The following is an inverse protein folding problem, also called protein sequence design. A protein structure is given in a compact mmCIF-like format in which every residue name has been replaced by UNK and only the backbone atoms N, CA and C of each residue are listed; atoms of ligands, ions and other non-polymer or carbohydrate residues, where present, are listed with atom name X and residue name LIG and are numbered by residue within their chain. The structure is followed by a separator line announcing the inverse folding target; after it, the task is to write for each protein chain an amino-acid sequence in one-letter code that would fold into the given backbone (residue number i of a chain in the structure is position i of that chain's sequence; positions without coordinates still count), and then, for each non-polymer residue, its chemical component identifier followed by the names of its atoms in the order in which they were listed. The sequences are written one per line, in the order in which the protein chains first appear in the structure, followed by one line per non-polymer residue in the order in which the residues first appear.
data_IF_152514586970
#
_entry.id   IF_152514586970
#
_cell.length_a   1.000
_cell.length_b   1.000
_cell.length_c   1.000
_cell.angle_alpha   90.00
_cell.angle_beta   90.00
_cell.angle_gamma   90.00
#
_symmetry.space_group_name_H-M   'P 1'
#
loop_
_entity.id
_entity.type
_entity.pdbx_description
1 polymer ?
#
# COMPACT_ATOMS: atom_id res chain seq x y z
N UNK A 1 0.85 -14.82 12.45
CA UNK A 1 0.39 -13.58 13.33
C UNK A 1 -0.34 -12.66 12.55
N UNK A 2 -1.68 -12.22 13.17
CA UNK A 2 -2.22 -11.51 12.12
C UNK A 2 -1.56 -9.55 11.93
N UNK A 3 -2.36 -9.11 11.15
CA UNK A 3 -1.86 -7.96 10.49
C UNK A 3 -1.75 -7.03 11.78
N UNK A 4 -0.82 -6.19 12.22
CA UNK A 4 -0.74 -5.21 13.35
C UNK A 4 -0.99 -3.53 12.70
N UNK A 5 -1.12 -2.82 14.07
CA UNK A 5 -1.28 -1.59 13.60
C UNK A 5 0.68 -1.26 13.12
N UNK A 6 0.75 0.44 12.98
CA UNK A 6 1.88 0.77 12.02
C UNK A 6 1.87 1.49 10.94
N UNK A 7 2.94 1.58 10.55
CA UNK A 7 3.43 2.32 9.13
C UNK A 7 3.53 1.36 8.20
N UNK A 8 2.88 1.22 7.55
CA UNK A 8 2.94 0.40 6.33
C UNK A 8 3.07 0.81 4.64
N UNK A 9 4.39 0.93 4.08
CA UNK A 9 4.37 1.27 2.76
C UNK A 9 3.75 0.62 1.47
N UNK A 10 2.41 0.97 0.61
CA UNK A 10 2.27 0.74 -0.30
C UNK A 10 3.32 1.09 -1.36
N UNK A 11 4.04 -0.49 -0.93
CA UNK A 11 5.29 -0.53 -2.32
C UNK A 11 4.92 -0.54 -4.03
N UNK A 12 6.11 0.42 -4.37
CA UNK A 12 6.42 0.32 -5.74
C UNK A 12 7.33 -1.16 -6.09
N UNK A 13 6.55 -1.70 -7.47
CA UNK A 13 7.52 -3.26 -8.22
C UNK A 13 8.79 -2.12 -9.10
N UNK A 14 9.74 -2.81 -8.75
CA UNK A 14 10.62 -2.77 -9.98
C UNK A 14 10.41 -3.50 -11.56
N UNK A 15 11.10 -3.47 -12.60
CA UNK A 15 10.51 -3.36 -13.88
C UNK A 15 12.26 -3.79 -14.50
N UNK A 16 12.48 -4.84 -15.17
CA UNK A 16 13.28 -4.95 -16.51
C UNK A 16 13.19 -4.22 -17.50
N UNK A 17 14.01 -3.69 -18.17
CA UNK A 17 13.92 -3.21 -19.53
C UNK A 17 12.93 -4.05 -20.76
N UNK A 18 12.65 -5.59 -20.68
CA UNK A 18 11.67 -5.84 -21.56
C UNK A 18 9.93 -5.54 -20.51
N UNK A 19 9.79 -5.22 -19.29
CA UNK A 19 8.97 -4.55 -18.54
C UNK A 19 7.99 -6.04 -18.01
N UNK A 20 8.99 -6.99 -17.94
CA UNK A 20 8.55 -7.75 -16.67
C UNK A 20 9.17 -7.84 -15.67
N UNK A 21 8.48 -8.15 -14.68
CA UNK A 21 8.73 -7.94 -12.91
C UNK A 21 9.96 -8.53 -12.69
N UNK A 22 11.11 -7.11 -11.79
CA UNK A 22 12.03 -7.62 -11.62
C UNK A 22 12.04 -7.95 -10.08
N UNK A 23 11.99 -9.45 -10.02
CA UNK A 23 11.68 -9.82 -8.99
C UNK A 23 12.98 -9.86 -8.02
N UNK A 24 14.26 -9.76 -8.25
CA UNK A 24 15.26 -9.86 -6.77
C UNK A 24 15.32 -8.20 -6.79
N UNK A 25 15.02 -6.91 -7.53
CA UNK A 25 15.15 -6.21 -6.98
C UNK A 25 13.96 -5.36 -6.30
N UNK A 26 12.83 -5.85 -6.82
CA UNK A 26 11.54 -5.63 -5.49
C UNK A 26 11.82 -6.14 -4.75
N UNK A 27 12.13 -7.60 -4.20
CA UNK A 27 12.46 -7.92 -2.85
C UNK A 27 13.58 -7.07 -2.05
N UNK A 28 14.50 -6.35 -2.87
CA UNK A 28 15.63 -5.79 -2.26
C UNK A 28 14.80 -4.37 -1.71
N UNK A 29 13.86 -4.00 -2.41
CA UNK A 29 12.63 -2.81 -2.23
C UNK A 29 12.36 -2.79 -0.89
N UNK A 30 11.72 -3.62 -1.14
CA UNK A 30 10.34 -3.86 0.60
C UNK A 30 11.04 -4.69 1.25
N UNK A 31 11.92 -5.31 1.56
CA UNK A 31 12.77 -6.19 2.56
C UNK A 31 13.55 -4.36 3.08
N UNK A 32 13.89 -3.50 2.11
CA UNK A 32 14.61 -2.18 2.71
C UNK A 32 13.36 -1.43 3.22
N UNK A 33 12.16 -1.23 3.26
CA UNK A 33 11.09 -0.15 3.22
C UNK A 33 11.00 -1.45 5.03
N UNK A 34 11.15 -1.80 5.16
CA UNK A 34 10.98 -2.91 6.49
C UNK A 34 12.24 -2.20 7.30
N UNK A 35 13.29 -2.63 6.92
CA UNK A 35 14.25 -1.72 7.46
C UNK A 35 14.40 -0.52 7.92
N UNK A 36 14.37 0.28 6.91
CA UNK A 36 13.55 1.58 7.38
C UNK A 36 12.85 2.14 8.25
N UNK A 37 11.83 1.16 8.42
CA UNK A 37 11.33 1.61 9.84
C UNK A 37 9.79 1.51 9.24
N UNK A 38 8.89 0.90 7.96
CA UNK A 38 7.86 0.37 8.32
C UNK A 38 7.51 -0.51 8.90
N UNK A 39 6.29 -0.69 9.67
CA UNK A 39 5.95 -2.38 10.36
C UNK A 39 5.71 -3.12 9.46
N UNK A 40 5.08 -3.09 7.99
CA UNK A 40 4.72 -3.48 7.37
C UNK A 40 5.21 -3.28 5.77
N UNK A 41 4.88 -3.96 4.60
CA UNK A 41 4.67 -3.87 3.54
C UNK A 41 2.84 -4.20 2.19
N UNK A 42 2.51 -3.08 1.78
CA UNK A 42 1.33 -3.67 0.63
C UNK A 42 1.90 -3.87 -0.65
N UNK A 43 2.49 -4.99 -1.07
CA UNK A 43 2.79 -5.59 -2.03
C UNK A 43 1.67 -5.85 -3.36
N UNK A 44 2.02 -5.50 -4.54
CA UNK A 44 1.11 -5.49 -5.76
C UNK A 44 -0.44 -4.23 -5.25
N UNK A 45 -0.34 -3.44 -4.68
CA UNK A 45 -1.13 -2.61 -4.75
C UNK A 45 -1.00 -1.66 -5.92
N UNK A 46 -2.01 -0.86 -5.77
CA UNK A 46 -1.73 0.45 -6.91
C UNK A 46 -0.68 0.91 -7.12
N UNK A 47 0.06 1.82 -5.99
CA UNK A 47 1.66 1.92 -6.16
C UNK A 47 2.31 0.59 -6.77
N UNK A 48 2.17 -0.10 -6.64
CA UNK A 48 3.21 -1.08 -7.05
C UNK A 48 2.66 -1.91 -8.42
N UNK A 49 2.11 -0.94 -9.45
CA UNK A 49 1.24 -1.29 -10.39
C UNK A 49 0.22 -2.78 -10.52
N UNK A 50 0.24 -2.84 -9.39
CA UNK A 50 -0.56 -4.40 -9.18
C UNK A 50 -1.38 -4.96 -9.97
N UNK A 51 -2.38 -4.14 -10.80
CA UNK A 51 -2.95 -4.56 -11.89
C UNK A 51 -2.26 -4.52 -13.47
N UNK A 52 -1.53 -4.31 -13.46
CA UNK A 52 -0.75 -4.46 -14.66
C UNK A 52 0.02 -5.60 -14.74
N UNK A 53 0.71 -6.52 -13.91
CA UNK A 53 1.41 -7.53 -13.47
C UNK A 53 0.70 -8.74 -13.63
N UNK A 54 1.40 -9.66 -14.44
CA UNK A 54 0.46 -10.76 -14.49
C UNK A 54 0.48 -11.64 -13.42
N UNK A 55 -0.20 -12.46 -12.76
CA UNK A 55 -0.83 -13.37 -11.98
C UNK A 55 0.71 -14.40 -11.77
N UNK A 56 1.55 -15.07 -13.07
CA UNK A 56 2.40 -15.51 -12.98
C UNK A 56 3.59 -15.10 -12.14
N UNK A 57 3.74 -13.57 -12.78
CA UNK A 57 4.81 -12.91 -12.05
C UNK A 57 4.51 -12.79 -10.75
N UNK A 58 3.21 -12.36 -9.99
CA UNK A 58 2.86 -12.02 -8.78
C UNK A 58 3.06 -13.45 -7.90
N UNK A 59 3.27 -14.70 -8.78
CA UNK A 59 3.30 -15.79 -7.79
C UNK A 59 4.48 -16.29 -8.16
N UNK A 60 5.18 -16.05 -8.73
CA UNK A 60 7.37 -16.05 -8.54
C UNK A 60 7.31 -15.20 -7.48
N UNK A 61 7.05 -13.93 -7.52
CA UNK A 61 7.44 -13.20 -6.16
C UNK A 61 7.07 -13.60 -5.04
N UNK A 62 5.95 -14.41 -4.73
CA UNK A 62 5.07 -14.68 -3.71
C UNK A 62 6.08 -15.71 -3.08
N UNK A 63 6.59 -17.01 -3.79
CA UNK A 63 7.06 -17.97 -3.95
C UNK A 63 8.39 -17.79 -3.29
N UNK A 64 8.68 -16.29 -3.61
CA UNK A 64 10.34 -16.15 -3.17
C UNK A 64 10.44 -15.27 -1.85
N UNK A 65 9.51 -14.86 -1.52
CA UNK A 65 8.92 -13.94 -0.21
C UNK A 65 8.91 -14.75 1.01
N UNK A 66 8.41 -15.83 0.54
CA UNK A 66 8.01 -16.70 1.40
C UNK A 66 9.42 -17.47 2.29
N UNK A 67 10.37 -17.42 1.60
CA UNK A 67 11.63 -17.81 2.51
C UNK A 67 12.02 -16.43 3.52
N UNK A 68 11.70 -15.24 3.01
CA UNK A 68 12.11 -13.90 3.41
C UNK A 68 12.00 -13.99 5.14
N UNK A 69 12.90 -13.11 5.82
CA UNK A 69 12.68 -12.88 7.33
C UNK A 69 11.57 -12.53 8.15
N UNK A 70 11.23 -10.93 6.95
CA UNK A 70 10.12 -10.54 6.85
C UNK A 70 8.79 -10.84 6.65
N UNK A 71 8.50 -12.17 5.89
CA UNK A 71 6.93 -12.30 5.66
C UNK A 71 5.97 -12.15 6.45
N UNK A 72 6.31 -11.95 7.77
CA UNK A 72 5.66 -11.61 8.36
C UNK A 72 4.71 -10.34 8.35
N UNK A 73 5.44 -9.53 7.45
CA UNK A 73 5.31 -7.94 7.43
C UNK A 73 4.72 -7.69 5.94
N UNK A 74 4.67 -8.42 5.34
CA UNK A 74 4.15 -8.35 3.85
C UNK A 74 2.33 -9.02 3.76
N UNK A 75 1.63 -7.87 3.13
CA UNK A 75 0.52 -7.64 2.75
C UNK A 75 0.15 -8.32 1.01
N UNK A 76 -0.37 -9.06 0.34
CA UNK A 76 -0.06 -9.01 -0.58
C UNK A 76 -1.62 -8.54 -1.44
N UNK A 77 -1.48 -7.07 -2.28
CA UNK A 77 -2.71 -7.35 -2.55
C UNK A 77 -2.82 -8.00 -4.07
N UNK A 78 -4.14 -8.45 -4.17
CA UNK A 78 -5.06 -9.42 -5.94
C UNK A 78 -4.95 -8.22 -7.15
N UNK A 79 -5.30 -6.85 -6.71
CA UNK A 79 -4.95 -6.01 -7.78
C UNK A 79 -5.75 -6.48 -9.02
N UNK A 80 -7.03 -7.23 -8.71
CA UNK A 80 -7.65 -7.66 -9.97
C UNK A 80 -8.89 -7.95 -9.79
N UNK A 81 -9.49 -7.39 -11.48
CA UNK A 81 -11.08 -7.74 -11.30
C UNK A 81 -11.97 -8.85 -11.61
N UNK A 82 -11.03 -10.13 -11.54
CA UNK A 82 -11.79 -11.61 -12.09
C UNK A 82 -11.51 -12.04 -10.36
N UNK A 83 -12.75 -12.50 -10.23
CA UNK A 83 -13.19 -13.12 -8.36
C UNK A 83 -12.24 -14.70 -8.53
N UNK A 84 -12.27 -15.28 -9.25
CA UNK A 84 -11.65 -16.51 -9.56
C UNK A 84 -9.99 -16.48 -9.73
N UNK A 85 -9.26 -14.98 -10.37
CA UNK A 85 -7.69 -14.91 -10.01
C UNK A 85 -7.40 -14.05 -9.23
N UNK A 86 -8.22 -13.52 -8.50
CA UNK A 86 -7.88 -13.37 -6.57
C UNK A 86 -7.71 -14.36 -5.65
N UNK A 87 -8.82 -15.02 -6.04
CA UNK A 87 -9.01 -16.44 -5.16
C UNK A 87 -7.60 -17.37 -5.59
N UNK A 88 -7.34 -17.78 -6.65
CA UNK A 88 -6.11 -18.36 -7.28
C UNK A 88 -4.83 -18.06 -6.29
N UNK A 89 -4.75 -16.55 -6.32
CA UNK A 89 -3.44 -16.02 -5.96
C UNK A 89 -3.69 -16.09 -4.50
N UNK A 90 -4.70 -15.81 -4.28
CA UNK A 90 -4.59 -16.17 -2.58
C UNK A 90 -4.28 -17.34 -2.47
N UNK A 91 -5.22 -18.49 -2.62
CA UNK A 91 -4.91 -20.06 -2.42
C UNK A 91 -3.24 -19.88 -2.64
N UNK A 92 -3.10 -19.68 -3.79
CA UNK A 92 -1.31 -20.04 -3.81
C UNK A 92 -0.44 -18.90 -2.87
N UNK A 93 -0.74 -17.68 -2.25
CA UNK A 93 -0.26 -17.07 -1.14
C UNK A 93 0.06 -18.01 -0.10
N UNK A 94 -1.51 -18.33 0.38
CA UNK A 94 -1.81 -19.35 1.52
C UNK A 94 -0.80 -20.81 1.36
N UNK A 95 -0.39 -21.26 0.32
CA UNK A 95 0.53 -21.84 0.47
C UNK A 95 1.52 -22.00 0.61
N UNK A 96 2.21 -20.45 0.29
CA UNK A 96 3.45 -19.75 0.86
C UNK A 96 3.54 -19.69 2.08
N UNK A 97 2.61 -19.64 2.93
CA UNK A 97 2.60 -19.05 4.66
C UNK A 97 2.70 -17.59 4.76
N UNK A 98 1.43 -17.11 3.33
CA UNK A 98 1.11 -15.59 3.46
C UNK A 98 -0.26 -15.58 3.27
N UNK A 99 -0.98 -15.03 4.88
CA UNK A 99 -2.35 -15.23 4.71
C UNK A 99 -3.19 -14.05 4.60
N UNK A 100 -2.41 -12.46 4.43
CA UNK A 100 -2.59 -11.37 4.68
C UNK A 100 -2.93 -10.68 3.59
N UNK A 101 -4.05 -10.10 3.12
CA UNK A 101 -4.00 -9.39 1.96
C UNK A 101 -5.00 -8.30 1.91
N UNK A 102 -4.37 -7.20 1.06
CA UNK A 102 -5.00 -5.97 0.58
C UNK A 102 -6.22 -6.21 -0.44
N UNK A 103 -7.02 -6.03 -0.50
CA UNK A 103 -8.26 -6.22 -1.56
C UNK A 103 -8.57 -4.72 -1.87
N UNK A 104 -8.83 -4.43 -2.96
CA UNK A 104 -9.73 -3.47 -3.32
C UNK A 104 -10.99 -4.27 -4.71
N UNK A 105 -12.09 -3.79 -4.22
CA UNK A 105 -13.09 -4.36 -4.82
C UNK A 105 -13.14 -3.78 -7.00
N UNK A 106 -13.46 -4.90 -7.43
CA UNK A 106 -13.41 -5.04 -8.49
C UNK A 106 -13.87 -3.40 -9.33
N UNK A 107 -12.66 -3.09 -10.63
CA UNK A 107 -12.88 -1.74 -10.93
C UNK A 107 -13.88 -2.44 -12.45
N UNK A 108 -14.33 -0.91 -12.90
CA UNK A 108 -14.35 -0.69 -14.38
C UNK A 108 -16.16 -0.37 -14.25
N UNK A 109 -17.10 -1.78 -13.83
CA UNK A 109 -18.78 -1.58 -13.67
C UNK A 109 -19.04 -0.84 -12.22
N UNK A 110 -20.20 -0.48 -12.43
CA UNK A 110 -20.61 0.10 -11.73
C UNK A 110 -21.46 -0.78 -10.76
N UNK A 111 -21.71 -0.57 -9.45
CA UNK A 111 -22.32 -1.71 -8.38
C UNK A 111 -22.59 -0.89 -6.75
N UNK A 112 -23.38 -1.48 -5.92
CA UNK A 112 -23.29 -1.24 -4.84
C UNK A 112 -22.89 -2.16 -4.11
N UNK A 113 -23.53 -1.95 -2.80
CA UNK A 113 -22.88 -2.64 -1.40
C UNK A 113 -23.28 -3.83 -1.39
N UNK A 114 -24.57 -4.47 -2.14
CA UNK A 114 -24.53 -5.92 -2.40
C UNK A 114 -23.53 -6.50 -3.10
N UNK A 115 -23.58 -5.97 -3.96
CA UNK A 115 -22.38 -6.76 -5.10
C UNK A 115 -21.16 -6.64 -4.94
N UNK A 116 -20.82 -5.19 -3.68
CA UNK A 116 -19.26 -5.36 -3.08
C UNK A 116 -19.19 -6.36 -1.90
N UNK A 117 -20.21 -6.73 -1.17
CA UNK A 117 -20.38 -7.74 0.00
C UNK A 117 -20.68 -9.06 -0.67
N UNK A 118 -21.05 -9.40 -1.93
CA UNK A 118 -20.98 -10.57 -2.44
C UNK A 118 -19.72 -10.67 -3.01
N UNK A 119 -18.73 -10.08 -3.50
CA UNK A 119 -17.23 -10.39 -4.00
C UNK A 119 -16.38 -10.61 -2.83
N UNK A 120 -16.49 -10.06 -1.83
CA UNK A 120 -15.85 -10.48 -0.85
C UNK A 120 -16.62 -11.62 0.33
N UNK A 121 -17.81 -11.92 0.43
CA UNK A 121 -17.97 -13.14 0.73
C UNK A 121 -17.90 -14.49 -0.35
N UNK A 122 -17.69 -14.28 -1.66
CA UNK A 122 -17.28 -15.39 -2.20
C UNK A 122 -15.72 -15.75 -2.03
N UNK A 123 -14.75 -14.74 -1.85
CA UNK A 123 -13.62 -15.10 -1.73
C UNK A 123 -13.53 -15.62 -0.73
N UNK A 124 -13.93 -14.89 0.83
CA UNK A 124 -13.88 -15.59 2.15
C UNK A 124 -14.19 -17.12 1.83
N UNK A 125 -15.40 -17.31 1.50
CA UNK A 125 -15.98 -19.04 1.15
C UNK A 125 -14.86 -19.94 0.62
N UNK A 126 -14.25 -19.48 -0.07
CA UNK A 126 -13.26 -20.08 -0.91
C UNK A 126 -11.97 -20.28 -0.42
N UNK A 127 -11.90 -19.12 0.33
CA UNK A 127 -10.33 -19.42 0.85
C UNK A 127 -10.34 -19.15 2.49
N UNK A 128 -11.04 -19.23 3.07
CA UNK A 128 -11.45 -19.01 4.62
C UNK A 128 -10.38 -18.74 5.59
N UNK A 129 -8.95 -19.38 5.63
CA UNK A 129 -8.01 -18.40 6.02
C UNK A 129 -7.03 -17.53 5.98
N UNK A 130 -7.87 -16.62 4.80
CA UNK A 130 -6.94 -15.04 4.69
C UNK A 130 -7.45 -14.19 5.60
N UNK A 131 -6.76 -13.18 5.95
CA UNK A 131 -7.01 -12.10 6.55
C UNK A 131 -7.38 -10.71 5.68
N UNK A 132 -8.15 -10.45 5.40
CA UNK A 132 -7.75 -9.07 4.30
C UNK A 132 -8.17 -7.51 5.07
N UNK A 133 -7.47 -6.47 4.25
CA UNK A 133 -7.94 -5.12 4.21
C UNK A 133 -8.79 -5.00 3.58
N UNK A 134 -9.53 -4.47 3.90
CA UNK A 134 -10.66 -3.46 2.59
C UNK A 134 -10.24 -2.48 1.81
N UNK A 135 -10.09 -2.41 0.58
CA UNK A 135 -9.62 -1.08 0.03
C UNK A 135 -10.44 -0.21 -0.29
N UNK A 136 -10.63 0.60 0.57
CA UNK A 136 -10.99 1.75 -0.11
C UNK A 136 -10.41 3.05 -1.19
N UNK A 137 -10.80 3.59 -1.90
CA UNK A 137 -10.01 3.76 -2.96
C UNK A 137 -11.37 4.28 -4.59
N UNK A 138 -12.61 5.37 -4.15
CA UNK A 138 -12.94 5.24 -4.80
C UNK A 138 -12.58 5.90 -6.61
N UNK A 139 -11.41 6.62 -6.54
CA UNK A 139 -11.13 7.04 -7.75
C UNK A 139 -10.30 6.04 -8.56
N UNK A 140 -9.93 4.88 -7.67
CA UNK A 140 -9.47 3.28 -8.75
C UNK A 140 -10.58 2.58 -9.00
N UNK A 141 -11.38 2.18 -7.80
CA UNK A 141 -12.47 1.23 -8.23
C UNK A 141 -13.76 1.20 -8.75
N UNK A 142 -14.16 2.97 -9.26
CA UNK A 142 -15.47 3.07 -9.05
C UNK A 142 -16.19 3.30 -8.18
N UNK A 143 -16.27 2.28 -7.21
CA UNK A 143 -16.94 2.27 -5.17
C UNK A 143 -16.40 2.74 -3.98
N UNK A 144 -17.32 3.44 -3.70
CA UNK A 144 -16.97 3.79 -2.25
C UNK A 144 -17.63 3.08 -1.43
N UNK A 145 -17.17 2.50 -0.06
CA UNK A 145 -17.72 1.41 0.94
C UNK A 145 -18.33 2.41 1.27
N UNK A 146 -19.71 2.04 2.03
CA UNK A 146 -20.61 2.52 3.09
C UNK A 146 -20.10 1.89 4.27
N UNK A 147 -20.23 2.67 5.12
CA UNK A 147 -20.34 2.50 7.03
C UNK A 147 -20.56 1.11 6.87
N UNK A 148 -21.80 1.00 6.49
CA UNK A 148 -23.54 -0.05 6.75
C UNK A 148 -22.75 -1.24 6.02
N UNK A 149 -21.87 -1.77 4.98
CA UNK A 149 -21.57 -2.64 4.33
C UNK A 149 -20.15 -2.99 4.87
N UNK A 150 -19.02 -2.29 5.04
CA UNK A 150 -18.13 -2.68 6.16
C UNK A 150 -18.36 -3.26 7.60
N UNK A 151 -19.67 -2.88 8.38
CA UNK A 151 -19.92 -2.95 9.63
C UNK A 151 -20.63 -4.70 9.46
N UNK A 152 -21.34 -4.41 7.92
CA UNK A 152 -21.78 -6.54 7.88
C UNK A 152 -21.15 -7.22 7.41
N UNK A 153 -19.79 -6.81 6.71
CA UNK A 153 -18.75 -7.63 6.41
C UNK A 153 -17.81 -8.02 7.86
N UNK A 154 -17.76 -7.32 8.63
CA UNK A 154 -16.79 -7.39 9.62
C UNK A 154 -17.81 -8.52 10.86
N UNK A 155 -19.00 -8.06 11.11
CA UNK A 155 -20.16 -9.27 11.61
C UNK A 155 -20.39 -10.08 10.53
N UNK A 156 -20.47 -10.63 9.52
CA UNK A 156 -20.23 -11.71 9.55
C UNK A 156 -19.03 -12.58 9.07
N UNK A 157 -18.45 -11.99 8.74
CA UNK A 157 -16.74 -12.84 8.44
C UNK A 157 -15.72 -11.59 9.45
N UNK A 158 -15.82 -11.72 11.35
CA UNK A 158 -14.64 -11.04 11.82
C UNK A 158 -13.56 -11.69 11.94
N UNK A 159 -13.31 -12.85 11.46
CA UNK A 159 -11.69 -13.48 11.60
C UNK A 159 -11.00 -13.03 10.32
N UNK A 160 -11.69 -12.57 9.41
CA UNK A 160 -11.08 -12.55 7.67
C UNK A 160 -11.26 -11.15 7.35
N UNK A 161 -12.42 -10.25 8.02
CA UNK A 161 -12.24 -8.56 7.67
C UNK A 161 -11.52 -7.92 8.67
N UNK A 162 -10.36 -7.55 9.09
CA UNK A 162 -9.53 -7.28 10.29
C UNK A 162 -9.52 -6.03 10.17
N UNK A 163 -9.56 -5.10 9.21
CA UNK A 163 -9.41 -3.81 8.72
C UNK A 163 -9.96 -3.17 7.68
N UNK A 164 -9.55 -1.63 7.33
CA UNK A 164 -9.92 -0.73 5.92
C UNK A 164 -8.93 -0.45 5.73
N UNK A 165 -7.89 0.24 4.41
CA UNK A 165 -7.27 1.23 4.15
C UNK A 165 -8.07 2.20 3.65
N UNK A 166 -8.09 3.14 4.15
CA UNK A 166 -9.39 4.26 3.27
C UNK A 166 -8.43 5.34 2.89
N UNK A 167 -8.60 5.04 1.18
CA UNK A 167 -7.55 6.19 0.81
C UNK A 167 -8.91 7.03 -0.40
N UNK A 168 -10.35 7.00 0.29
CA UNK A 168 -11.44 7.69 0.31
C UNK A 168 -11.49 9.04 1.24
N UNK A 169 -11.32 8.22 1.99
CA UNK A 169 -11.46 9.22 3.13
C UNK A 169 -12.97 9.64 4.08
N UNK A 170 -13.45 8.94 3.80
CA UNK A 170 -14.96 9.03 4.41
C UNK A 170 -15.37 7.68 5.40
N UNK A 171 -14.71 6.97 5.69
CA UNK A 171 -14.66 6.03 6.76
C UNK A 171 -13.58 6.10 7.89
N UNK A 172 -12.38 6.95 7.95
CA UNK A 172 -11.69 6.53 8.90
C UNK A 172 -11.76 7.40 9.90
N UNK A 173 -12.16 9.01 9.69
CA UNK A 173 -12.86 9.82 11.15
C UNK A 173 -14.30 9.14 11.78
N UNK A 174 -15.01 8.30 10.96
CA UNK A 174 -16.30 8.05 11.44
C UNK A 174 -16.62 6.77 11.83
N UNK A 175 -15.71 5.83 11.34
CA UNK A 175 -15.96 4.12 11.40
C UNK A 175 -15.57 4.08 12.73
N UNK A 176 -16.50 3.35 14.14
CA UNK A 176 -15.54 2.68 15.34
C UNK A 176 -16.26 1.50 15.10
N UNK A 177 -15.38 0.48 14.95
CA UNK A 177 -15.41 -0.94 15.15
C UNK A 177 -14.29 -1.70 16.40
N UNK A 178 -14.96 -2.03 17.26
CA UNK A 178 -14.38 -2.74 18.39
C UNK A 178 -13.12 -4.09 17.32
N UNK A 179 -11.68 -3.95 17.83
CA UNK A 179 -10.59 -4.47 17.12
C UNK A 179 -10.31 -4.85 15.66
N UNK A 180 -10.94 -3.60 15.25
CA UNK A 180 -10.31 -3.33 13.73
C UNK A 180 -9.39 -2.32 13.16
N UNK A 181 -8.51 -2.89 11.91
CA UNK A 181 -7.92 -2.20 11.75
C UNK A 181 -8.04 -0.57 10.80
N UNK A 182 -8.04 0.86 11.43
CA UNK A 182 -8.17 1.82 10.19
C UNK A 182 -6.96 2.46 9.68
N UNK A 183 -6.75 2.30 8.52
CA UNK A 183 -5.51 2.83 8.08
C UNK A 183 -5.99 4.16 6.71
N UNK A 184 -5.68 5.33 7.12
CA UNK A 184 -5.93 6.36 5.69
C UNK A 184 -4.77 6.30 4.90
N UNK A 185 -4.54 6.71 3.75
CA UNK A 185 -4.12 6.36 2.85
C UNK A 185 -2.78 7.42 2.47
N UNK A 186 -2.44 8.35 3.35
CA UNK A 186 -1.87 9.19 3.40
C UNK A 186 -1.08 9.63 4.41
N UNK A 187 -0.11 10.09 4.33
CA UNK A 187 0.94 10.53 5.32
C UNK A 187 0.51 11.88 6.41
N UNK A 188 -0.58 12.73 5.34
CA UNK A 188 -0.87 13.80 5.65
C UNK A 188 -1.98 13.30 6.63
N UNK A 189 -2.14 12.47 7.27
CA UNK A 189 -3.65 11.35 7.53
C UNK A 189 -3.06 10.97 9.12
N UNK A 190 -1.53 10.73 8.69
CA UNK A 190 -1.26 10.01 9.92
C UNK A 190 -1.17 10.88 11.35
N UNK A 191 -0.70 11.85 11.49
CA UNK A 191 -1.25 12.50 13.23
C UNK A 191 -2.33 12.34 13.55
N UNK A 192 -3.10 13.01 12.92
CA UNK A 192 -4.50 13.04 12.87
C UNK A 192 -5.41 11.87 13.14
N UNK A 193 -5.17 10.64 12.35
CA UNK A 193 -6.04 9.58 12.03
C UNK A 193 -5.56 9.12 13.86
N UNK A 194 -4.19 8.63 14.28
CA UNK A 194 -3.62 8.59 15.53
C UNK A 194 -4.82 8.70 16.66
N UNK A 195 -4.17 9.98 16.95
CA UNK A 195 -5.27 10.80 17.79
C UNK A 195 -6.85 10.28 18.04
N UNK A 196 -7.42 9.97 16.62
CA UNK A 196 -8.71 9.54 16.71
C UNK A 196 -8.91 7.99 16.53
N UNK A 197 -7.49 7.90 16.99
CA UNK A 197 -7.64 5.78 16.94
C UNK A 197 -7.45 4.70 16.05
N UNK A 198 -7.27 5.73 14.90
CA UNK A 198 -6.74 4.76 13.32
C UNK A 198 -5.38 3.89 13.80
N UNK A 199 -5.54 3.00 13.57
CA UNK A 199 -4.27 1.74 13.51
C UNK A 199 -2.52 2.32 12.96
N UNK A 200 -2.84 3.38 12.04
CA UNK A 200 -1.27 3.90 11.37
C UNK A 200 -2.11 4.79 9.91
N UNK A 201 -1.03 4.39 9.18
CA UNK A 201 -1.09 4.41 7.64
C UNK A 201 -0.58 3.45 6.80
N UNK A 202 -1.18 3.08 5.68
CA UNK A 202 -0.53 2.18 4.54
C UNK A 202 -0.61 3.42 3.28
N UNK A 203 0.41 3.74 3.04
CA UNK A 203 0.58 5.12 2.32
C UNK A 203 1.56 4.37 1.07
N UNK A 204 1.49 5.31 -0.43
CA UNK A 204 2.53 5.29 -1.54
C UNK A 204 3.79 6.11 -1.05
N UNK A 205 3.66 6.89 -0.16
CA UNK A 205 5.12 7.59 -0.13
C UNK A 205 5.84 7.29 1.37
N UNK A 206 5.55 6.41 1.97
CA UNK A 206 6.37 5.56 2.48
C UNK A 206 7.33 4.90 1.91
N UNK A 207 7.04 4.62 0.72
CA UNK A 207 8.42 4.27 -0.81
C UNK A 207 9.74 5.35 0.07
N UNK A 208 9.47 6.41 0.36
CA UNK A 208 10.76 7.48 0.47
C UNK A 208 10.64 8.10 1.53
N UNK A 209 9.87 8.16 2.49
CA UNK A 209 9.31 8.85 3.80
C UNK A 209 9.30 7.36 4.92
N UNK A 210 9.67 5.67 4.97
CA UNK A 210 9.40 5.75 5.98
C UNK A 210 10.34 5.61 6.92
N UNK A 211 11.04 5.91 7.68
CA UNK A 211 12.05 6.47 8.50
C UNK A 211 11.26 8.02 8.99
N UNK A 212 10.85 8.59 8.48
CA UNK A 212 10.12 9.87 8.55
C UNK A 212 8.81 9.52 9.52
N UNK A 213 8.09 8.90 8.77
CA UNK A 213 6.82 8.20 9.36
C UNK A 213 6.89 7.56 10.32
N UNK A 214 7.93 6.64 10.49
CA UNK A 214 7.87 6.02 11.98
C UNK A 214 8.45 7.05 13.01
N UNK A 215 9.59 8.04 13.35
CA UNK A 215 9.24 9.26 13.92
C UNK A 215 7.78 9.57 14.40
N UNK A 216 7.28 10.08 13.62
CA UNK A 216 5.84 10.56 13.76
C UNK A 216 5.00 9.64 14.70
N UNK A 217 5.16 8.37 14.16
CA UNK A 217 4.58 7.46 14.91
C UNK A 217 4.69 7.26 15.77
N UNK A 218 6.31 6.91 16.13
CA UNK A 218 6.77 6.33 17.81
C UNK A 218 7.03 7.65 18.82
N UNK A 219 7.04 9.05 18.01
CA UNK A 219 6.48 10.27 18.95
C UNK A 219 5.25 10.20 19.70
N UNK A 220 4.28 9.86 18.80
CA UNK A 220 2.79 10.01 18.94
C UNK A 220 2.53 8.63 20.26
N UNK A 221 3.14 7.84 20.21
CA UNK A 221 2.85 6.22 20.87
C UNK A 221 3.82 7.13 22.20
N UNK A 222 4.71 7.32 22.06
CA UNK A 222 5.51 7.56 23.17
C UNK A 222 5.34 8.99 23.67
N UNK A 223 4.38 9.77 23.55
CA UNK A 223 4.20 11.12 23.78
C UNK A 223 4.66 12.43 23.86
N UNK A 224 6.18 11.68 22.78
CA UNK A 224 6.92 13.22 22.48
C UNK A 224 6.44 13.93 21.64
N UNK A 225 7.04 15.41 21.66
CA UNK A 225 6.82 16.60 20.88
C UNK A 225 6.25 15.68 19.10
N UNK A 226 6.01 16.39 18.64
CA UNK A 226 5.52 16.01 17.30
C UNK A 226 6.38 17.05 16.02
N UNK A 227 7.90 17.14 16.32
CA UNK A 227 8.49 17.69 15.28
C UNK A 227 8.67 17.13 13.95
N UNK A 228 8.43 15.84 13.59
CA UNK A 228 8.83 15.58 12.22
C UNK A 228 7.50 15.74 11.64
N UNK A 229 6.21 15.92 12.06
CA UNK A 229 4.60 15.75 11.37
C UNK A 229 5.04 16.76 10.01
N UNK A 230 5.09 17.91 10.05
CA UNK A 230 5.23 19.30 9.65
C UNK A 230 6.11 18.88 7.83
N UNK A 231 7.20 18.20 8.71
CA UNK A 231 8.09 18.14 7.68
C UNK A 231 7.33 16.62 6.49
N UNK A 232 6.71 15.91 6.87
CA UNK A 232 6.38 14.30 6.61
C UNK A 232 5.53 14.80 5.59
N UNK A 233 4.44 15.77 6.19
CA UNK A 233 2.84 16.40 4.88
C UNK A 233 3.78 17.18 4.53
N UNK A 234 4.45 18.50 4.53
CA UNK A 234 4.71 19.11 3.47
C UNK A 234 5.33 17.90 2.32
N UNK A 235 6.36 17.09 2.33
CA UNK A 235 7.37 16.32 1.40
C UNK A 235 6.16 15.62 0.50
N UNK A 236 4.95 14.95 1.70
CA UNK A 236 3.68 14.10 0.98
C UNK A 236 3.01 15.27 0.13
N UNK A 237 2.56 16.80 0.14
CA UNK A 237 2.17 17.33 -0.42
C UNK A 237 3.07 17.34 -1.90
N UNK A 238 4.08 17.74 -1.93
CA UNK A 238 5.18 18.01 -3.55
C UNK A 238 4.85 16.28 -4.23
N UNK A 239 4.64 15.41 -4.07
CA UNK A 239 4.51 14.33 -4.62
C UNK A 239 3.00 14.45 -5.10
N UNK A 240 1.79 14.61 -4.08
CA UNK A 240 0.58 14.73 -4.40
C UNK A 240 0.19 15.69 -5.62
N UNK A 241 1.27 17.13 -6.25
CA UNK A 241 0.97 17.51 -7.20
C UNK A 241 1.38 17.12 -8.30
N UNK A 242 1.98 15.43 -8.29
CA UNK A 242 2.12 14.91 -9.73
C UNK A 242 1.16 13.79 -10.06
N UNK A 243 1.20 12.62 -10.75
CA UNK A 243 0.61 11.78 -10.91
C UNK A 243 1.96 11.12 -9.82
N UNK A 244 1.27 10.12 -8.66
CA UNK A 244 2.27 9.89 -7.16
C UNK A 244 2.89 8.29 -7.98
N UNK A 245 2.36 7.58 -8.60
CA UNK A 245 3.54 6.69 -9.17
C UNK A 245 4.62 7.19 -10.08
N UNK A 246 4.35 8.01 -11.07
CA UNK A 246 5.45 8.65 -12.07
C UNK A 246 6.23 9.60 -10.87
N UNK A 247 5.73 10.34 -9.99
CA UNK A 247 6.65 11.28 -9.17
C UNK A 247 7.99 10.19 -8.69
N UNK A 248 7.07 8.82 -7.79
CA UNK A 248 8.21 7.98 -7.02
C UNK A 248 9.23 7.42 -7.90
N UNK A 249 8.53 6.52 -8.92
CA UNK A 249 9.93 6.43 -9.72
C UNK A 249 10.76 7.33 -10.18
N UNK A 250 10.29 8.85 -11.03
CA UNK A 250 11.13 9.28 -11.07
C UNK A 250 12.11 9.79 -10.28
N UNK A 251 11.87 10.24 -9.06
CA UNK A 251 12.62 10.29 -8.08
C UNK A 251 13.48 9.40 -7.40
N UNK A 252 12.92 8.10 -7.15
CA UNK A 252 13.98 6.90 -7.05
C UNK A 252 15.02 6.58 -8.36
N UNK A 253 14.32 7.08 -9.11
CA UNK A 253 15.63 6.34 -10.22
C UNK A 253 17.00 7.34 -10.59
N UNK A 254 16.83 8.36 -9.57
CA UNK A 254 17.90 9.36 -9.66
C UNK A 254 19.13 8.77 -9.09
N UNK A 255 18.54 7.80 -8.19
CA UNK A 255 19.46 6.83 -7.38
C UNK A 255 19.83 5.66 -7.96
N UNK A 256 18.65 4.82 -8.33
CA UNK A 256 19.07 3.18 -9.16
C UNK A 256 18.35 3.28 -9.85
N UNK A 257 18.49 3.13 -11.53
CA UNK A 257 18.08 3.09 -13.07
C UNK A 257 16.87 2.36 -12.73
N UNK A 258 16.57 0.80 -11.75
CA UNK A 258 16.05 -0.17 -11.89
C UNK A 258 14.41 0.67 -11.86
N UNK A 259 14.36 1.62 -11.30
CA UNK A 259 13.06 1.96 -10.94
C UNK A 259 12.50 3.33 -12.31
N UNK A 260 13.16 3.36 -13.43
CA UNK A 260 13.25 3.85 -14.51
C UNK A 260 12.36 3.24 -15.17
N UNK A 261 11.97 2.06 -15.10
CA UNK A 261 11.28 1.27 -16.04
C UNK A 261 9.76 1.04 -15.37
N UNK A 262 8.95 1.18 -15.86
CA UNK A 262 7.37 1.71 -15.49
C UNK A 262 6.23 1.01 -16.48
N UNK A 263 5.57 0.28 -16.00
CA UNK A 263 4.45 -0.54 -17.19
C UNK A 263 2.94 0.96 -17.30
N UNK A 264 3.20 0.68 -18.78
CA UNK A 264 1.88 1.40 -19.86
C UNK A 264 0.66 1.06 -18.66
N UNK A 265 -0.20 1.74 -18.84
CA UNK A 265 0.02 3.23 -19.61
C UNK A 265 0.79 4.20 -18.52
N UNK A 266 1.35 4.11 -17.33
CA UNK A 266 1.68 5.05 -16.49
C UNK A 266 2.98 5.35 -16.84
N UNK A 267 4.17 6.53 -16.98
CA UNK A 267 5.49 6.89 -17.45
C UNK A 267 6.14 7.90 -16.42
N UNK A 268 7.45 7.85 -16.79
CA UNK A 268 8.02 8.50 -15.61
C UNK A 268 7.61 10.23 -15.32
N UNK A 269 8.05 11.36 -14.66
CA UNK A 269 7.20 12.35 -15.12
C UNK A 269 8.22 12.95 -16.57
N UNK A 270 7.62 13.97 -17.27
CA UNK A 270 8.84 14.89 -18.16
C UNK A 270 9.78 15.63 -17.12
N UNK A 271 10.57 16.18 -18.08
CA UNK A 271 11.81 17.43 -17.48
C UNK A 271 11.30 18.07 -16.66
N UNK A 272 10.33 19.13 -17.04
CA UNK A 272 9.96 20.01 -16.24
C UNK A 272 9.38 19.66 -15.19
N UNK A 273 7.80 18.63 -14.80
CA UNK A 273 7.69 18.02 -13.65
C UNK A 273 9.02 17.88 -12.85
N UNK A 274 9.74 16.81 -13.26
CA UNK A 274 10.73 16.20 -12.59
C UNK A 274 11.71 17.23 -11.85
N UNK A 275 12.08 18.20 -12.89
CA UNK A 275 12.77 19.20 -11.74
C UNK A 275 11.84 20.53 -10.95
N UNK A 276 10.85 20.63 -11.36
CA UNK A 276 9.87 21.38 -10.50
C UNK A 276 9.92 20.48 -9.24
N UNK A 277 9.64 19.13 -8.86
CA UNK A 277 9.08 18.45 -8.00
C UNK A 277 10.84 18.39 -7.35
N UNK A 278 11.56 17.95 -7.73
CA UNK A 278 12.95 17.79 -7.13
C UNK A 278 13.29 19.80 -6.43
N UNK A 279 12.65 20.35 -6.83
CA UNK A 279 13.17 21.86 -6.69
C UNK A 279 11.88 22.10 -4.68
N UNK A 280 11.08 22.00 -5.44
CA UNK A 280 10.27 22.10 -3.92
C UNK A 280 11.15 20.96 -2.66
N UNK A 281 11.35 19.96 -2.78
CA UNK A 281 11.96 18.73 -2.20
C UNK A 281 13.18 19.27 -1.95
N UNK A 282 14.03 19.73 -2.74
CA UNK A 282 15.55 20.44 -1.93
C UNK A 282 15.08 21.48 -0.90
N UNK A 283 13.78 22.46 -1.13
CA UNK A 283 13.69 23.37 -0.25
C UNK A 283 13.17 22.42 1.29
N UNK A 284 12.88 21.34 1.14
CA UNK A 284 12.07 20.88 2.33
C UNK A 284 13.42 19.94 2.99
N UNK A 285 15.07 20.20 2.41
CA UNK A 285 16.07 19.37 2.77
C UNK A 285 15.75 17.81 2.48
N UNK A 286 14.67 17.10 1.30
CA UNK A 286 14.99 16.08 1.62
C UNK A 286 14.81 15.26 -0.06
N UNK A 287 15.99 14.86 -0.31
CA UNK A 287 16.52 14.47 -1.33
C UNK A 287 17.05 12.96 -1.34
N UNK A 288 16.94 12.50 -2.59
CA UNK A 288 17.26 10.80 -2.81
C UNK A 288 18.46 10.17 -2.11
N UNK A 289 18.44 9.47 -1.59
CA UNK A 289 19.63 8.60 -0.57
C UNK A 289 20.89 8.51 -1.63
N UNK A 290 21.91 9.11 -2.12
CA UNK A 290 22.72 8.48 -2.52
C UNK A 290 23.40 7.29 -2.04
N UNK A 291 23.08 5.77 -2.50
CA UNK A 291 23.35 4.87 -2.52
C UNK A 291 25.06 5.09 -2.53
N UNK A 292 25.79 4.60 -1.26
CA UNK A 292 27.23 4.69 -1.01
C UNK A 292 27.36 3.64 -1.58
N UNK A 293 27.57 3.57 -3.11
CA UNK A 293 27.95 3.03 -4.11
C UNK A 293 29.18 1.95 -3.22
N UNK A 294 28.86 0.57 -3.09
CA UNK A 294 29.83 -0.64 -2.53
C UNK A 294 31.13 -1.29 -3.33
#
# INVERSE_FOLDING_TARGET
MGVKSGIYAASMSCFNEDLSLDIDSTIFHIEKLVKDGCHGVAIFGSTGAGQLISRHEKEKLIEKISNSHFKDNFLIGTSDNSLNESVELIKHSLKNGINRFLIMPPAYYHYGDDQAYAFFSNIIQRVPECEIILYNFLKLSGYQFSIKVVEKLVKDYPKQIVGVKDSTYNLYEVLKIPNFLIFPGSETKLLKGLEIGCSGIISAICNVTASLARKVYDDFHKKNKQIHNERLCAVRSVFDKNNLISGLHSFMSIENKKYKFILPPLSLLNKDQEAKMLSELKILNFYPERSKAA
#
